data_IF_628938580161
#
_entry.id   IF_628938580161
#
_cell.length_a   1.000
_cell.length_b   1.000
_cell.length_c   1.000
_cell.angle_alpha   90.00
_cell.angle_beta   90.00
_cell.angle_gamma   90.00
#
_symmetry.space_group_name_H-M   'P 1'
#
loop_
_entity.id
_entity.type
_entity.pdbx_description
1 polymer ?
#
# COMPACT_ATOMS: atom_id res chain seq x y z
N UNK A 1 -33.19 63.49 29.32
CA UNK A 1 -31.80 62.77 28.90
C UNK A 1 -31.38 61.72 29.29
N UNK A 2 -32.06 60.67 28.94
CA UNK A 2 -31.54 59.12 29.19
C UNK A 2 -31.59 58.22 27.85
N UNK A 3 -30.75 58.61 26.97
CA UNK A 3 -30.31 56.94 25.86
C UNK A 3 -29.74 55.93 26.34
N UNK A 4 -30.83 55.03 26.46
CA UNK A 4 -29.86 53.49 26.51
C UNK A 4 -29.32 53.38 25.15
N UNK A 5 -27.87 52.73 24.95
CA UNK A 5 -27.71 52.53 23.75
C UNK A 5 -27.23 50.76 23.71
N UNK A 6 -27.55 50.05 23.29
CA UNK A 6 -27.97 48.88 23.49
C UNK A 6 -27.06 48.30 22.36
N UNK A 7 -25.32 47.52 23.39
CA UNK A 7 -24.57 47.15 22.20
C UNK A 7 -24.71 45.96 22.10
N UNK A 8 -25.00 45.81 21.20
CA UNK A 8 -25.28 44.05 20.26
C UNK A 8 -23.65 44.30 19.67
N UNK A 9 -23.16 42.76 21.11
CA UNK A 9 -22.11 42.37 20.78
C UNK A 9 -22.27 41.31 19.60
N UNK A 10 -21.93 41.22 18.33
CA UNK A 10 -21.64 40.41 17.51
C UNK A 10 -20.66 39.35 17.42
N UNK A 11 -20.60 38.20 18.42
CA UNK A 11 -19.41 37.45 18.16
C UNK A 11 -19.58 37.05 16.93
N UNK A 12 -18.79 37.21 16.19
CA UNK A 12 -18.31 36.33 14.68
C UNK A 12 -17.40 35.41 15.37
N UNK A 13 -17.82 34.61 15.46
CA UNK A 13 -17.44 32.59 15.99
C UNK A 13 -16.67 32.48 14.87
N UNK A 14 -15.51 32.45 14.39
CA UNK A 14 -14.91 31.81 13.75
C UNK A 14 -14.49 30.61 13.99
N UNK A 15 -15.51 29.56 13.41
CA UNK A 15 -14.99 28.85 13.31
C UNK A 15 -14.07 28.28 12.15
N UNK A 16 -12.86 27.53 12.74
CA UNK A 16 -11.58 26.77 12.17
C UNK A 16 -12.34 25.57 11.71
N UNK A 17 -12.87 25.85 10.38
CA UNK A 17 -13.05 24.32 10.07
C UNK A 17 -12.15 23.69 9.81
N UNK A 18 -11.85 22.50 10.45
CA UNK A 18 -10.88 21.54 10.49
C UNK A 18 -10.72 20.59 9.10
N UNK A 19 -10.34 21.43 8.37
CA UNK A 19 -9.93 20.78 6.84
C UNK A 19 -9.36 19.33 7.75
N UNK A 20 -10.14 17.98 7.65
CA UNK A 20 -9.51 16.97 7.87
C UNK A 20 -9.77 16.47 6.28
N UNK A 21 -8.21 16.68 5.89
CA UNK A 21 -7.72 16.09 4.64
C UNK A 21 -7.32 14.70 4.87
N UNK A 22 -8.38 14.11 3.97
CA UNK A 22 -8.70 12.63 4.28
C UNK A 22 -7.72 11.58 2.77
N UNK A 23 -6.61 11.80 3.93
CA UNK A 23 -5.19 10.85 3.40
C UNK A 23 -5.54 9.46 3.41
N UNK A 24 -5.45 8.99 2.45
CA UNK A 24 -5.00 7.12 2.38
C UNK A 24 -4.40 6.70 3.23
N UNK A 25 -5.10 6.10 4.77
CA UNK A 25 -4.23 5.48 5.68
C UNK A 25 -3.91 4.10 5.01
N UNK A 26 -2.44 3.69 5.49
CA UNK A 26 -1.78 2.64 5.14
C UNK A 26 -0.72 2.02 6.56
N UNK A 27 -1.61 1.16 6.49
CA UNK A 27 -1.27 0.75 8.46
C UNK A 27 -0.73 -0.85 7.65
N UNK A 28 0.87 -0.90 8.38
CA UNK A 28 1.65 -2.02 7.99
C UNK A 28 1.78 -3.03 9.08
N UNK A 29 1.87 -3.85 9.34
CA UNK A 29 1.95 -5.04 10.46
C UNK A 29 3.38 -5.95 9.52
N UNK A 30 4.48 -5.91 10.30
CA UNK A 30 5.38 -6.22 10.00
C UNK A 30 5.10 -8.06 10.31
N UNK A 31 4.65 -8.38 11.58
CA UNK A 31 4.65 -9.73 12.09
C UNK A 31 3.44 -10.04 11.58
N UNK A 32 2.63 -9.75 11.16
CA UNK A 32 1.27 -10.82 10.30
C UNK A 32 1.61 -10.55 8.99
N UNK A 33 2.76 -9.38 8.36
CA UNK A 33 2.98 -9.94 6.91
C UNK A 33 1.82 -8.89 5.56
N UNK A 34 1.25 -7.85 6.64
CA UNK A 34 0.25 -8.03 6.54
C UNK A 34 0.27 -5.86 5.89
N UNK A 35 -1.06 -5.44 5.14
CA UNK A 35 -1.13 -3.95 4.95
C UNK A 35 -2.42 -3.83 4.80
N UNK A 36 -3.31 -2.73 5.74
CA UNK A 36 -4.31 -2.26 5.99
C UNK A 36 -4.28 -0.91 5.42
N UNK A 37 -5.58 -0.90 4.89
CA UNK A 37 -5.44 0.47 3.89
C UNK A 37 -7.04 0.57 4.03
N UNK A 38 -7.12 2.28 4.56
CA UNK A 38 -7.73 2.90 4.28
C UNK A 38 -8.56 4.28 3.49
N UNK A 39 -9.23 4.74 3.08
CA UNK A 39 -9.81 5.69 2.60
C UNK A 39 -10.91 6.13 2.85
N UNK A 40 -11.32 7.19 2.00
CA UNK A 40 -12.83 8.16 2.69
C UNK A 40 -13.72 6.67 2.38
N UNK A 41 -14.00 5.67 1.20
CA UNK A 41 -14.72 5.01 0.65
C UNK A 41 -14.47 3.71 0.53
N UNK A 42 -13.04 3.26 1.31
CA UNK A 42 -12.59 1.85 1.05
C UNK A 42 -11.78 1.35 1.88
N UNK A 43 -12.12 0.28 2.63
CA UNK A 43 -10.74 -0.48 3.35
C UNK A 43 -10.33 -1.65 2.82
N UNK A 44 -9.53 -2.22 2.51
CA UNK A 44 -8.85 -3.29 2.23
C UNK A 44 -7.86 -4.14 3.33
N UNK A 45 -7.36 -5.25 3.06
CA UNK A 45 -6.71 -6.31 3.61
C UNK A 45 -5.91 -6.45 3.11
N UNK A 46 -4.81 -6.69 2.75
CA UNK A 46 -3.61 -6.93 1.71
C UNK A 46 -2.57 -7.90 2.49
N UNK A 47 -1.81 -9.13 1.72
CA UNK A 47 -0.93 -9.66 1.89
C UNK A 47 0.28 -9.20 1.61
N UNK A 48 1.10 -8.90 2.35
CA UNK A 48 2.67 -8.14 1.61
C UNK A 48 4.28 -8.98 2.01
N UNK A 49 4.78 -8.65 1.44
CA UNK A 49 6.14 -9.34 1.33
C UNK A 49 7.27 -7.91 1.57
N UNK A 50 8.30 -8.27 2.74
CA UNK A 50 8.87 -6.91 3.53
C UNK A 50 10.17 -7.81 3.68
N UNK A 51 10.97 -6.93 4.40
CA UNK A 51 12.50 -7.23 4.23
C UNK A 51 12.64 -8.88 5.30
N UNK A 52 13.33 -9.28 4.19
CA UNK A 52 13.74 -10.97 5.19
C UNK A 52 15.00 -10.72 5.96
N UNK A 53 15.56 -11.46 6.40
CA UNK A 53 16.71 -11.70 7.29
C UNK A 53 18.14 -11.12 6.37
N UNK A 54 18.89 -10.18 7.55
CA UNK A 54 19.87 -9.96 6.79
C UNK A 54 19.39 -8.01 6.22
N UNK A 55 18.33 -8.15 5.83
CA UNK A 55 17.85 -6.73 5.70
C UNK A 55 16.25 -5.57 6.81
N UNK A 56 16.42 -4.62 6.05
CA UNK A 56 15.31 -4.18 7.05
C UNK A 56 14.14 -3.42 6.38
N UNK A 57 13.17 -3.17 6.55
CA UNK A 57 11.98 -2.67 6.66
C UNK A 57 12.32 -1.29 7.29
N UNK A 58 12.35 0.39 7.21
CA UNK A 58 12.27 1.23 8.72
C UNK A 58 10.72 1.30 8.77
N UNK A 59 10.46 1.07 10.24
CA UNK A 59 9.64 1.18 11.40
C UNK A 59 9.53 2.59 10.86
N UNK A 60 7.81 3.23 11.34
CA UNK A 60 7.56 4.51 11.83
C UNK A 60 6.53 5.32 10.79
N UNK A 61 6.13 6.41 11.19
CA UNK A 61 5.28 6.98 10.36
C UNK A 61 5.94 7.81 9.00
N UNK A 62 5.28 8.10 7.90
CA UNK A 62 5.95 8.79 6.83
C UNK A 62 5.06 9.19 5.71
N UNK A 63 5.31 9.99 4.86
CA UNK A 63 4.39 10.36 3.68
C UNK A 63 5.15 10.16 2.36
N UNK A 64 4.45 9.52 1.48
CA UNK A 64 4.92 9.47 0.04
C UNK A 64 5.68 10.65 -0.20
N UNK A 65 6.40 11.10 -1.26
CA UNK A 65 7.03 11.90 -1.57
C UNK A 65 7.67 11.52 -3.18
N UNK A 66 7.09 10.17 -4.22
CA UNK A 66 7.56 10.20 -5.00
C UNK A 66 6.65 9.18 -5.26
N UNK A 67 5.71 9.02 -6.73
CA UNK A 67 5.17 8.31 -7.19
C UNK A 67 5.41 7.53 -9.02
N UNK A 68 5.79 6.42 -8.82
CA UNK A 68 6.06 6.25 -10.48
C UNK A 68 5.38 5.16 -10.65
N UNK A 69 4.63 5.43 -11.73
CA UNK A 69 3.59 3.75 -12.47
C UNK A 69 4.94 2.88 -12.90
N UNK A 70 5.97 3.19 -13.56
CA UNK A 70 7.13 2.28 -14.13
C UNK A 70 8.41 2.84 -13.83
N UNK A 71 9.05 1.82 -12.60
CA UNK A 71 10.05 2.14 -12.31
C UNK A 71 11.08 0.97 -11.86
N UNK A 72 12.10 0.68 -12.26
CA UNK A 72 13.10 -0.40 -12.55
C UNK A 72 14.31 -0.17 -11.72
N UNK A 73 14.32 -1.04 -10.72
CA UNK A 73 15.82 -0.68 -9.23
C UNK A 73 16.31 -1.19 -10.27
N UNK A 74 17.77 -0.02 -10.37
CA UNK A 74 19.25 -0.48 -11.02
C UNK A 74 19.73 -1.14 -9.80
N UNK A 75 19.80 -0.55 -8.48
CA UNK A 75 20.64 -1.85 -7.43
C UNK A 75 20.28 -3.39 -7.17
N UNK A 76 18.95 -3.57 -7.77
CA UNK A 76 18.14 -5.05 -8.20
C UNK A 76 18.18 -5.29 -9.53
N UNK A 77 19.41 -5.10 -10.75
CA UNK A 77 19.34 -5.80 -12.00
C UNK A 77 18.22 -5.05 -12.87
N UNK A 78 17.82 -4.00 -12.91
CA UNK A 78 16.88 -3.52 -13.37
C UNK A 78 15.75 -4.44 -12.82
N UNK A 79 15.28 -4.55 -11.42
CA UNK A 79 14.08 -5.72 -11.47
C UNK A 79 12.83 -4.92 -11.47
N UNK A 80 11.75 -4.86 -11.87
CA UNK A 80 10.50 -3.78 -12.33
C UNK A 80 9.60 -3.91 -10.89
N UNK A 81 9.32 -2.43 -10.71
CA UNK A 81 8.71 -2.23 -9.51
C UNK A 81 7.55 -1.21 -9.67
N UNK A 82 6.89 -2.09 -10.73
CA UNK A 82 5.20 -1.19 -11.25
C UNK A 82 4.80 -0.56 -9.90
N UNK A 83 3.95 0.48 -10.02
CA UNK A 83 2.98 1.83 -9.40
C UNK A 83 4.04 1.67 -7.88
N UNK A 84 5.25 2.36 -8.17
CA UNK A 84 6.02 2.46 -6.82
C UNK A 84 5.92 3.87 -6.05
N UNK A 85 5.34 3.82 -4.89
CA UNK A 85 5.63 4.40 -3.81
C UNK A 85 6.01 4.83 -3.06
N UNK A 86 6.96 6.09 -2.95
CA UNK A 86 8.56 6.25 -2.32
C UNK A 86 8.14 6.89 -1.07
N UNK A 87 8.53 6.56 -0.25
CA UNK A 87 8.13 7.40 1.67
C UNK A 87 9.66 7.01 2.20
N UNK A 88 11.02 6.77 2.00
CA UNK A 88 11.99 7.25 2.73
C UNK A 88 12.92 6.93 1.88
N UNK A 89 14.22 7.25 1.57
CA UNK A 89 15.72 7.11 0.89
C UNK A 89 15.63 6.07 0.11
N UNK A 90 14.94 6.02 -0.22
CA UNK A 90 14.91 4.95 -1.68
C UNK A 90 13.58 3.64 -1.27
N UNK A 91 13.09 3.50 0.14
CA UNK A 91 11.98 2.62 -0.10
C UNK A 91 11.07 2.72 -0.48
N UNK A 92 10.05 2.18 -0.92
CA UNK A 92 9.21 1.94 -1.51
C UNK A 92 7.85 0.82 -1.22
N UNK A 93 6.83 1.20 -1.53
CA UNK A 93 5.54 0.55 -1.77
C UNK A 93 5.20 -0.11 -2.96
N UNK A 94 5.53 -1.14 -4.08
CA UNK A 94 5.18 -1.56 -5.12
C UNK A 94 4.80 -3.16 -5.51
N UNK A 95 4.15 -3.06 -6.62
CA UNK A 95 4.05 -4.05 -7.03
C UNK A 95 5.03 -5.02 -7.64
N UNK A 96 5.17 -6.57 -7.43
CA UNK A 96 6.05 -7.80 -7.79
C UNK A 96 5.47 -8.57 -8.37
N UNK A 97 6.13 -9.66 -9.19
CA UNK A 97 5.79 -10.56 -9.92
C UNK A 97 5.54 -11.76 -9.18
N UNK A 98 7.05 -11.90 -8.13
CA UNK A 98 7.09 -13.30 -7.22
C UNK A 98 5.79 -12.99 -6.50
N UNK A 99 4.60 -12.92 -6.61
CA UNK A 99 3.35 -13.08 -5.45
C UNK A 99 2.96 -14.38 -4.90
N UNK A 100 3.86 -15.54 -4.96
CA UNK A 100 3.88 -16.37 -4.26
C UNK A 100 4.97 -16.31 -3.23
N UNK A 101 5.21 -15.43 -2.72
CA UNK A 101 5.98 -14.44 -1.46
C UNK A 101 4.95 -13.88 -0.50
N UNK A 102 4.12 -13.42 -1.29
CA UNK A 102 3.39 -12.38 -0.70
C UNK A 102 2.66 -13.37 1.07
N UNK A 103 2.96 -12.48 2.01
CA UNK A 103 2.62 -13.35 3.52
C UNK A 103 3.54 -13.69 4.05
N UNK A 104 5.13 -13.29 3.68
CA UNK A 104 5.94 -13.46 4.31
C UNK A 104 7.43 -12.61 4.07
N UNK A 105 8.46 -12.41 4.56
CA UNK A 105 9.92 -11.96 4.50
C UNK A 105 10.29 -12.36 3.25
N UNK A 106 10.51 -11.30 2.26
CA UNK A 106 11.18 -11.90 0.85
C UNK A 106 11.79 -10.92 0.17
N UNK A 107 11.68 -9.62 1.07
CA UNK A 107 12.57 -8.13 -0.08
C UNK A 107 13.67 -7.88 0.63
N UNK A 108 14.36 -6.98 0.08
CA UNK A 108 15.56 -6.10 0.54
C UNK A 108 15.14 -4.87 1.12
N UNK A 109 13.94 -4.86 1.75
CA UNK A 109 13.63 -3.55 2.79
C UNK A 109 11.80 -2.92 1.94
N UNK A 110 11.98 -2.88 0.46
CA UNK A 110 10.59 -2.41 -0.17
C UNK A 110 9.32 -3.05 0.51
N UNK A 111 8.08 -2.61 0.37
CA UNK A 111 7.00 -3.60 0.44
C UNK A 111 6.27 -3.92 -0.59
N UNK A 112 6.46 -5.35 -0.89
CA UNK A 112 5.66 -5.89 -2.21
C UNK A 112 4.27 -5.97 -2.04
N UNK A 113 3.45 -5.90 -2.99
CA UNK A 113 2.26 -6.14 -2.83
C UNK A 113 2.28 -7.01 -4.04
N UNK A 114 0.21 -7.24 -4.58
CA UNK A 114 0.00 -8.08 -5.45
C UNK A 114 0.13 -6.69 -6.86
N UNK A 115 0.30 -6.75 -7.91
CA UNK A 115 0.49 -5.91 -9.10
C UNK A 115 -0.66 -5.16 -9.07
N UNK A 116 -2.10 -6.13 -9.27
CA UNK A 116 -3.28 -5.22 -9.06
C UNK A 116 -3.59 -4.27 -7.54
N UNK A 117 -3.15 -4.98 -6.91
CA UNK A 117 -3.44 -4.02 -5.32
C UNK A 117 -2.23 -2.55 -5.02
N UNK A 118 -1.24 -2.94 -5.87
CA UNK A 118 -0.59 -2.09 -5.97
C UNK A 118 -0.88 -0.84 -7.07
N UNK A 119 -0.98 -1.27 -8.16
CA UNK A 119 -1.88 0.06 -9.62
C UNK A 119 -3.42 0.90 -8.34
N UNK A 120 -4.12 -0.34 -7.45
CA UNK A 120 -4.99 0.24 -7.06
C UNK A 120 -4.71 1.30 -6.04
N UNK A 121 -3.82 1.19 -5.03
CA UNK A 121 -2.86 2.03 -3.77
C UNK A 121 -2.37 3.20 -4.44
N UNK A 122 -1.83 2.93 -6.06
CA UNK A 122 -1.21 3.76 -6.17
C UNK A 122 -2.53 5.25 -6.42
N UNK A 123 -3.35 4.51 -7.30
CA UNK A 123 -4.06 5.19 -7.77
C UNK A 123 -5.10 6.28 -6.56
N UNK A 124 -5.43 5.27 -5.37
CA UNK A 124 -6.00 6.06 -4.40
C UNK A 124 -4.71 7.50 -3.28
N UNK A 125 -3.85 6.73 -3.26
CA UNK A 125 -2.82 7.95 -3.35
C UNK A 125 -2.03 8.95 -3.73
N UNK A 126 -2.49 8.69 -5.06
CA UNK A 126 -2.02 9.84 -6.03
C UNK A 126 -3.18 10.82 -6.06
N UNK A 127 -4.62 10.66 -5.38
CA UNK A 127 -5.68 11.37 -5.59
C UNK A 127 -6.00 11.64 -4.16
N UNK A 128 -5.33 10.86 -3.25
CA UNK A 128 -5.76 11.72 -1.64
C UNK A 128 -4.74 11.90 -0.58
N UNK A 129 -3.62 11.55 -1.61
CA UNK A 129 -2.57 11.10 -0.42
C UNK A 129 -2.33 10.65 -0.02
N UNK A 130 -1.19 9.99 1.11
CA UNK A 130 -1.69 9.24 2.06
C UNK A 130 -0.69 8.95 3.52
N UNK A 131 -0.58 8.47 4.24
CA UNK A 131 0.01 8.04 5.90
C UNK A 131 0.11 6.66 5.78
N UNK A 132 1.83 6.48 6.05
CA UNK A 132 1.94 5.12 5.82
C UNK A 132 2.33 5.32 7.45
N UNK A 133 2.19 4.26 8.37
CA UNK A 133 2.55 3.84 9.08
C UNK A 133 3.01 2.01 9.30
N UNK A 134 4.52 1.76 9.86
CA UNK A 134 5.24 0.73 9.45
C UNK A 134 5.27 -0.07 11.17
N UNK A 135 4.92 -0.59 11.66
CA UNK A 135 5.56 -1.23 12.88
C UNK A 135 5.33 -2.90 13.09
N UNK A 136 5.70 -3.61 14.01
CA UNK A 136 5.56 -4.53 14.23
C UNK A 136 6.97 -5.19 13.90
N UNK A 137 7.00 -6.69 14.02
CA UNK A 137 8.29 -7.01 14.14
C UNK A 137 8.63 -8.43 12.80
N UNK A 138 9.18 -8.38 11.44
CA UNK A 138 9.24 -9.75 10.81
C UNK A 138 9.16 -10.72 11.61
N UNK A 139 8.49 -11.74 11.25
CA UNK A 139 8.96 -13.10 11.70
C UNK A 139 10.18 -13.70 11.14
N UNK A 140 10.98 -14.27 12.17
CA UNK A 140 12.14 -14.49 11.53
C UNK A 140 11.99 -16.36 11.15
N UNK A 141 11.54 -16.12 9.86
CA UNK A 141 10.99 -17.40 9.17
C UNK A 141 12.20 -18.49 9.60
N UNK A 142 12.11 -19.39 9.80
CA UNK A 142 12.89 -21.29 9.85
C UNK A 142 11.54 -21.10 9.09
N UNK A 143 11.99 -21.83 7.35
CA UNK A 143 10.68 -21.97 6.56
C UNK A 143 9.45 -22.83 7.36
N UNK A 144 9.99 -23.74 8.56
CA UNK A 144 8.88 -24.42 9.31
C UNK A 144 7.77 -23.80 9.97
N UNK A 145 8.43 -22.77 10.25
CA UNK A 145 7.24 -22.36 11.17
C UNK A 145 6.30 -21.48 10.24
N UNK A 146 6.74 -20.53 9.12
CA UNK A 146 5.74 -20.71 8.06
C UNK A 146 4.45 -21.69 7.62
N UNK A 147 5.02 -22.61 7.52
CA UNK A 147 4.06 -23.60 7.04
C UNK A 147 3.22 -24.15 8.00
N UNK A 148 3.24 -24.09 9.17
CA UNK A 148 2.19 -23.97 10.62
C UNK A 148 1.39 -22.83 10.44
N UNK A 149 1.84 -21.47 10.48
CA UNK A 149 1.26 -20.03 10.82
C UNK A 149 0.14 -20.13 9.51
N UNK A 150 0.89 -20.86 8.08
CA UNK A 150 -0.42 -20.68 7.15
C UNK A 150 -1.62 -21.75 7.10
N UNK A 151 -1.42 -22.95 8.04
CA UNK A 151 -2.42 -23.25 8.32
C UNK A 151 -3.69 -23.14 8.96
N UNK A 152 -3.28 -22.23 9.94
CA UNK A 152 -4.05 -21.74 11.08
C UNK A 152 -4.79 -20.49 10.54
N UNK A 153 -4.76 -19.85 9.69
CA UNK A 153 -5.15 -18.44 9.69
C UNK A 153 -5.67 -18.33 7.89
N UNK A 154 -5.98 -19.91 7.27
CA UNK A 154 -6.99 -19.81 6.15
C UNK A 154 -8.43 -19.25 6.18
N UNK A 155 -8.70 -18.03 6.86
CA UNK A 155 -10.21 -17.51 6.67
C UNK A 155 -10.59 -15.75 5.87
N UNK A 156 -9.10 -15.73 5.37
CA UNK A 156 -9.20 -14.50 4.52
C UNK A 156 -9.09 -14.57 2.99
N UNK A 157 -9.73 -14.41 2.47
CA UNK A 157 -10.28 -14.90 0.94
C UNK A 157 -9.14 -13.82 -0.19
N UNK A 158 -8.50 -15.14 -0.14
CA UNK A 158 -7.01 -14.77 -1.64
C UNK A 158 -8.25 -14.87 -2.46
N UNK A 159 -8.94 -13.75 -3.94
CA UNK A 159 -8.87 -14.36 -5.17
C UNK A 159 -7.84 -14.96 -5.96
N UNK A 160 -8.27 -16.43 -5.91
CA UNK A 160 -7.58 -17.26 -6.71
C UNK A 160 -8.12 -18.15 -7.41
N UNK A 161 -8.26 -17.74 -8.85
CA UNK A 161 -8.58 -18.86 -9.86
C UNK A 161 -7.73 -19.52 -10.25
N UNK A 162 -7.72 -21.10 -9.25
CA UNK A 162 -7.23 -22.33 -9.51
C UNK A 162 -6.83 -22.92 -10.70
N UNK A 163 -5.87 -23.62 -10.87
CA UNK A 163 -5.27 -24.11 -12.57
C UNK A 163 -4.84 -24.02 -13.60
N UNK A 164 -3.68 -24.33 -13.82
CA UNK A 164 -2.43 -23.75 -14.83
C UNK A 164 -2.00 -22.57 -15.06
N UNK A 165 -0.61 -22.17 -14.51
CA UNK A 165 -0.41 -21.01 -14.46
C UNK A 165 -0.40 -20.41 -16.41
N UNK A 166 -1.37 -19.51 -16.28
CA UNK A 166 -1.03 -18.63 -17.63
C UNK A 166 0.20 -17.84 -18.33
N UNK A 167 0.28 -17.93 -19.02
CA UNK A 167 1.73 -17.01 -19.42
C UNK A 167 1.05 -15.04 -19.43
N UNK A 168 2.26 -14.55 -19.49
CA UNK A 168 2.34 -13.32 -19.05
C UNK A 168 1.23 -12.17 -19.37
N UNK A 169 0.48 -12.79 -20.79
CA UNK A 169 -0.63 -11.80 -21.06
C UNK A 169 -2.22 -12.04 -20.13
N UNK A 170 -2.34 -13.01 -19.47
CA UNK A 170 -3.57 -13.53 -18.69
C UNK A 170 -3.62 -12.08 -17.31
N UNK A 171 -2.74 -11.60 -17.33
CA UNK A 171 -2.89 -10.67 -15.77
C UNK A 171 -2.90 -9.16 -16.19
N UNK A 172 -3.22 -8.77 -17.22
CA UNK A 172 -4.04 -7.79 -17.66
C UNK A 172 -5.63 -6.97 -16.92
N UNK A 173 -6.38 -8.78 -17.26
CA UNK A 173 -8.34 -8.47 -17.05
C UNK A 173 -8.34 -8.55 -15.63
N UNK A 174 -8.58 -7.30 -14.76
CA UNK A 174 -9.18 -7.53 -13.81
C UNK A 174 -10.71 -7.13 -14.36
N UNK A 175 -11.51 -8.23 -13.53
CA UNK A 175 -13.09 -7.32 -14.15
C UNK A 175 -13.54 -6.17 -14.22
N UNK A 176 -12.26 -5.13 -12.83
CA UNK A 176 -13.44 -4.02 -12.40
C UNK A 176 -12.42 -2.89 -13.48
N UNK A 177 -11.75 -3.25 -13.94
CA UNK A 177 -10.52 -2.13 -14.78
C UNK A 177 -11.23 -2.28 -16.37
N UNK A 178 -12.05 -2.09 -17.20
CA UNK A 178 -12.42 -2.31 -17.67
C UNK A 178 -12.33 -0.78 -18.78
N UNK A 179 -11.05 -0.25 -19.32
CA UNK A 179 -10.97 0.59 -19.59
C UNK A 179 -9.03 1.54 -19.52
N UNK A 180 -8.14 1.18 -19.26
CA UNK A 180 -7.22 1.62 -19.70
C UNK A 180 -5.98 1.36 -20.66
N UNK A 181 -5.43 2.02 -21.55
CA UNK A 181 -4.71 1.71 -22.40
C UNK A 181 -3.22 0.79 -22.90
N UNK A 182 -4.20 -0.63 -23.61
CA UNK A 182 -3.01 -1.56 -23.94
C UNK A 182 -1.70 -0.90 -23.78
N UNK A 183 -0.53 -1.51 -23.09
CA UNK A 183 0.44 -1.27 -23.43
C UNK A 183 1.54 -2.14 -24.76
N UNK A 184 2.69 -1.75 -25.11
CA UNK A 184 3.14 -2.44 -26.48
C UNK A 184 3.70 -3.06 -25.81
N UNK A 185 3.27 -4.58 -26.60
CA UNK A 185 4.03 -5.54 -26.35
C UNK A 185 5.33 -5.98 -27.12
N UNK A 186 6.97 -6.30 -26.12
CA UNK A 186 8.04 -5.95 -26.85
C UNK A 186 8.14 -7.27 -27.45
N UNK A 187 9.62 -7.37 -27.96
CA UNK A 187 9.91 -8.12 -28.59
C UNK A 187 10.30 -9.62 -28.35
#
# INVERSE_FOLDING_TARGET
MRGILSACAVFCGCLTMQEAEASVAIDIDLSSQTMHVRSESSSYDWRISTAHSGYRTPRGTYRPYMLLRTHYSHKYHMSPMPYSIFFAGGYAIHGTYSTASLGRPASHGCIRLAPGNAALLFHMVQAEGARITISGTPPHTSYYAYVVWRRRHHNALAYVPARHAPAVRAWQVNPIVKSLPQWPTWP
#
